data_IF_570168511819
#
_entry.id   IF_570168511819
#
_cell.length_a   1.000
_cell.length_b   1.000
_cell.length_c   1.000
_cell.angle_alpha   90.00
_cell.angle_beta   90.00
_cell.angle_gamma   90.00
#
_symmetry.space_group_name_H-M   'P 1'
#
loop_
_entity.id
_entity.type
_entity.pdbx_description
1 polymer ?
#
# COMPACT_ATOMS: atom_id res chain seq x y z
N UNK A 1 -34.54 -17.45 32.16
CA UNK A 1 -34.51 -15.86 33.19
C UNK A 1 -33.13 -15.52 33.14
N UNK A 2 -32.40 -14.94 32.42
CA UNK A 2 -30.95 -14.19 32.87
C UNK A 2 -31.02 -12.91 31.90
N UNK A 3 -31.29 -11.95 32.70
CA UNK A 3 -31.48 -10.31 32.09
C UNK A 3 -30.05 -9.96 31.55
N UNK A 4 -30.54 -9.55 30.61
CA UNK A 4 -28.98 -8.75 29.73
C UNK A 4 -29.73 -7.40 29.11
N UNK A 5 -29.19 -6.67 30.82
CA UNK A 5 -29.08 -5.31 30.81
C UNK A 5 -29.22 -4.86 29.38
N UNK A 6 -30.45 -3.62 29.29
CA UNK A 6 -30.51 -2.60 28.45
C UNK A 6 -29.75 -1.54 28.79
N UNK A 7 -28.31 -1.36 27.96
CA UNK A 7 -27.63 0.04 28.03
C UNK A 7 -27.90 0.25 26.42
N UNK A 8 -28.19 2.01 26.30
CA UNK A 8 -28.58 2.53 25.32
C UNK A 8 -26.88 2.66 24.43
N UNK A 9 -26.42 2.40 23.45
CA UNK A 9 -25.70 2.72 22.36
C UNK A 9 -25.70 4.01 22.36
N UNK A 10 -24.16 4.70 22.94
CA UNK A 10 -23.42 5.78 22.79
C UNK A 10 -23.12 6.18 21.42
N UNK A 11 -24.27 7.26 20.66
CA UNK A 11 -23.57 7.78 19.62
C UNK A 11 -22.73 9.05 19.28
N UNK A 12 -21.74 8.70 19.00
CA UNK A 12 -20.77 10.00 18.94
C UNK A 12 -21.03 10.34 17.09
N UNK A 13 -21.82 11.61 17.04
CA UNK A 13 -21.99 12.64 16.03
C UNK A 13 -20.66 13.34 16.11
N UNK A 14 -20.54 13.60 15.58
CA UNK A 14 -19.53 15.16 14.83
C UNK A 14 -20.37 16.76 14.48
N UNK A 15 -19.57 17.41 14.97
CA UNK A 15 -20.56 18.67 14.88
C UNK A 15 -20.44 19.34 13.60
N UNK A 16 -21.46 19.33 12.58
CA UNK A 16 -21.20 20.28 11.08
C UNK A 16 -21.93 21.97 11.68
N UNK A 17 -21.32 22.67 11.02
CA UNK A 17 -21.74 24.39 11.45
C UNK A 17 -23.05 24.48 10.77
N UNK A 18 -23.52 25.83 10.97
CA UNK A 18 -24.12 26.72 10.78
C UNK A 18 -26.03 26.62 9.94
N UNK A 19 -26.86 27.03 10.30
CA UNK A 19 -27.85 27.79 9.34
C UNK A 19 -28.77 26.80 8.77
N UNK A 20 -28.69 25.65 8.09
CA UNK A 20 -29.56 24.92 7.52
C UNK A 20 -30.15 23.79 8.55
N UNK A 21 -29.79 23.61 9.54
CA UNK A 21 -29.93 22.81 10.31
C UNK A 21 -31.10 22.19 11.07
N UNK A 22 -32.51 22.86 11.40
CA UNK A 22 -33.76 22.61 12.13
C UNK A 22 -34.76 21.70 11.03
N UNK A 23 -34.53 21.63 10.26
CA UNK A 23 -35.42 20.59 9.49
C UNK A 23 -34.65 19.65 8.91
N UNK A 24 -33.36 19.76 8.86
CA UNK A 24 -32.26 18.56 8.68
C UNK A 24 -32.16 17.90 9.46
N UNK A 25 -31.70 18.01 10.69
CA UNK A 25 -31.38 17.65 12.09
C UNK A 25 -33.01 16.78 12.58
N UNK A 26 -33.92 17.44 13.01
CA UNK A 26 -35.07 16.64 13.20
C UNK A 26 -35.31 15.45 12.25
N UNK A 27 -35.44 15.88 10.64
CA UNK A 27 -35.32 14.41 9.39
C UNK A 27 -34.18 13.10 10.10
N UNK A 28 -32.92 13.39 9.82
CA UNK A 28 -32.38 12.81 10.53
C UNK A 28 -32.21 11.93 11.94
N UNK A 29 -32.63 12.84 13.21
CA UNK A 29 -33.00 12.25 14.25
C UNK A 29 -34.07 11.05 14.22
N UNK A 30 -35.21 11.98 13.18
CA UNK A 30 -36.32 10.63 13.06
C UNK A 30 -35.94 9.43 12.42
N UNK A 31 -35.06 9.31 11.52
CA UNK A 31 -34.02 8.59 10.85
C UNK A 31 -33.67 7.28 11.50
N UNK A 32 -32.68 7.87 12.55
CA UNK A 32 -31.74 7.07 13.50
C UNK A 32 -32.65 6.63 14.56
N UNK A 33 -33.98 7.24 14.91
CA UNK A 33 -35.17 6.37 16.04
C UNK A 33 -35.20 5.38 15.44
N UNK A 34 -35.91 5.61 13.87
CA UNK A 34 -36.31 4.18 13.00
C UNK A 34 -35.78 3.34 12.26
N UNK A 35 -34.39 3.68 12.45
CA UNK A 35 -33.08 2.43 11.97
C UNK A 35 -32.51 2.05 13.10
N UNK A 36 -32.67 2.74 14.12
CA UNK A 36 -32.17 1.69 15.87
C UNK A 36 -33.62 1.01 16.09
N UNK A 37 -34.65 1.26 15.84
CA UNK A 37 -35.89 0.49 16.07
C UNK A 37 -35.61 -0.78 14.88
N UNK A 38 -35.44 -0.54 13.86
CA UNK A 38 -35.78 -1.70 12.43
C UNK A 38 -34.58 -2.68 12.97
N UNK A 39 -33.41 -2.16 13.53
CA UNK A 39 -31.77 -2.84 13.65
C UNK A 39 -32.27 -3.81 14.95
N UNK A 40 -32.86 -2.97 16.39
CA UNK A 40 -33.15 -3.89 17.05
C UNK A 40 -34.33 -5.22 16.71
N UNK A 41 -35.17 -4.74 15.95
CA UNK A 41 -35.79 -5.97 15.55
C UNK A 41 -35.61 -6.86 14.72
N UNK A 42 -34.45 -6.30 13.35
CA UNK A 42 -33.77 -7.58 12.91
C UNK A 42 -32.92 -7.87 13.47
N UNK A 43 -32.65 -7.58 15.09
CA UNK A 43 -31.38 -8.13 16.18
C UNK A 43 -31.98 -9.63 16.70
N UNK A 44 -32.97 -9.88 16.68
CA UNK A 44 -33.96 -10.46 17.97
C UNK A 44 -34.31 -12.10 16.67
N UNK A 45 -33.85 -11.25 15.43
CA UNK A 45 -33.87 -12.75 14.59
C UNK A 45 -32.26 -13.53 14.19
N UNK A 46 -31.21 -12.57 14.87
CA UNK A 46 -29.83 -12.90 14.73
C UNK A 46 -29.35 -14.23 15.64
N UNK A 47 -28.50 -14.84 15.06
CA UNK A 47 -27.70 -16.16 15.82
C UNK A 47 -27.09 -15.38 17.18
N UNK A 48 -27.09 -15.75 18.23
CA UNK A 48 -26.26 -15.12 19.37
C UNK A 48 -24.65 -14.68 19.01
N UNK A 49 -24.44 -13.68 19.24
CA UNK A 49 -23.58 -13.14 19.09
C UNK A 49 -23.40 -12.23 18.28
N UNK A 50 -23.92 -12.81 16.85
CA UNK A 50 -24.04 -11.90 15.38
C UNK A 50 -24.12 -10.44 15.76
N UNK A 51 -23.37 -9.71 14.90
CA UNK A 51 -22.91 -8.56 14.53
C UNK A 51 -23.80 -7.66 13.28
N UNK A 52 -24.12 -6.38 13.65
CA UNK A 52 -25.32 -5.74 12.17
C UNK A 52 -24.64 -4.24 12.71
N UNK A 53 -24.37 -4.31 10.85
CA UNK A 53 -23.54 -3.02 10.69
C UNK A 53 -24.85 -2.66 9.65
N UNK A 54 -25.01 -1.17 9.65
CA UNK A 54 -25.83 -0.64 8.02
C UNK A 54 -25.02 0.63 7.78
N UNK A 55 -25.09 0.38 6.15
CA UNK A 55 -24.19 1.31 5.35
C UNK A 55 -25.46 1.99 4.31
N UNK A 56 -25.26 2.92 4.26
CA UNK A 56 -26.28 3.85 3.39
C UNK A 56 -25.81 4.87 2.47
N UNK A 57 -25.53 4.70 1.60
CA UNK A 57 -24.42 5.89 0.21
C UNK A 57 -25.42 6.04 -0.47
N UNK A 58 -24.96 7.63 -1.00
CA UNK A 58 -25.92 8.15 -2.12
C UNK A 58 -23.89 8.50 -3.13
N UNK A 59 -24.07 7.33 -4.31
CA UNK A 59 -23.53 7.42 -5.09
C UNK A 59 -22.46 8.95 -5.82
N UNK A 60 -21.65 9.10 -5.52
CA UNK A 60 -20.60 10.52 -5.50
C UNK A 60 -21.09 11.55 -4.27
N UNK A 61 -21.79 11.19 -3.43
CA UNK A 61 -21.67 12.25 -2.52
C UNK A 61 -21.21 11.12 -0.92
N UNK A 62 -20.01 11.19 -0.67
CA UNK A 62 -19.15 10.73 0.27
C UNK A 62 -20.01 11.26 1.76
N UNK A 63 -19.89 12.53 1.73
CA UNK A 63 -20.10 13.22 3.18
C UNK A 63 -21.73 13.17 3.20
N UNK A 64 -22.88 12.42 2.66
CA UNK A 64 -23.72 12.25 2.27
C UNK A 64 -24.04 10.32 3.26
N UNK A 65 -23.00 9.62 3.33
CA UNK A 65 -23.33 8.52 4.03
C UNK A 65 -23.18 8.30 5.69
N UNK A 66 -24.32 7.15 5.81
CA UNK A 66 -24.34 7.05 7.19
C UNK A 66 -24.14 5.68 7.52
N UNK A 67 -23.44 5.40 8.58
CA UNK A 67 -23.25 4.55 8.94
C UNK A 67 -23.59 3.76 10.32
N UNK A 68 -24.63 2.80 10.61
CA UNK A 68 -24.54 2.86 12.17
C UNK A 68 -23.92 0.86 12.31
N UNK A 69 -23.59 1.04 13.47
CA UNK A 69 -22.42 0.00 13.67
C UNK A 69 -23.25 -0.58 15.10
N UNK A 70 -23.27 -2.00 15.46
CA UNK A 70 -23.66 -2.50 16.94
C UNK A 70 -21.99 -2.42 17.88
N UNK A 71 -22.01 -1.55 18.76
CA UNK A 71 -21.14 -1.59 19.63
C UNK A 71 -20.55 -2.96 20.22
N UNK A 72 -19.06 -2.73 19.88
CA UNK A 72 -17.81 -3.85 19.61
C UNK A 72 -17.71 -4.69 18.36
N UNK A 73 -18.12 -3.61 17.65
CA UNK A 73 -18.25 -4.20 15.86
C UNK A 73 -17.00 -3.92 15.73
N UNK A 74 -16.21 -5.12 14.73
CA UNK A 74 -14.70 -5.08 13.78
C UNK A 74 -15.01 -5.11 12.99
N UNK A 75 -13.90 -3.90 12.56
CA UNK A 75 -14.74 -3.11 10.67
C UNK A 75 -13.70 -4.40 9.98
N UNK A 76 -12.93 -4.88 10.40
CA UNK A 76 -12.32 -5.57 9.34
C UNK A 76 -12.99 -7.23 9.34
N UNK A 77 -13.74 -7.44 10.45
CA UNK A 77 -14.52 -9.05 10.11
C UNK A 77 -16.14 -8.29 8.82
N UNK A 78 -16.35 -7.33 9.46
CA UNK A 78 -17.30 -6.69 8.10
C UNK A 78 -16.71 -6.74 6.80
N UNK A 79 -15.43 -6.35 6.69
CA UNK A 79 -14.84 -6.15 5.47
C UNK A 79 -15.04 -8.08 4.85
N UNK A 80 -14.52 -8.36 5.62
CA UNK A 80 -14.34 -9.74 5.43
C UNK A 80 -15.39 -10.38 5.15
N UNK A 81 -16.50 -10.15 5.80
CA UNK A 81 -17.47 -10.55 5.47
C UNK A 81 -18.60 -10.72 4.27
N UNK A 82 -18.31 -9.02 3.79
CA UNK A 82 -18.69 -8.86 3.02
C UNK A 82 -17.75 -9.21 1.31
N UNK A 83 -16.43 -9.52 1.43
CA UNK A 83 -15.41 -10.44 0.19
C UNK A 83 -15.87 -11.36 0.31
N UNK A 84 -16.35 -12.10 1.11
CA UNK A 84 -16.52 -14.04 1.46
C UNK A 84 -17.89 -13.72 0.43
N UNK A 85 -18.75 -12.40 0.27
CA UNK A 85 -20.34 -12.53 -0.70
C UNK A 85 -20.14 -11.81 -1.87
N UNK A 86 -18.66 -11.47 -2.40
CA UNK A 86 -18.26 -11.50 -3.51
C UNK A 86 -17.79 -9.60 -3.49
N UNK A 87 -17.94 -8.73 -2.72
CA UNK A 87 -17.34 -7.53 -2.56
C UNK A 87 -16.00 -7.59 -2.80
N UNK A 88 -15.49 -7.50 -4.15
CA UNK A 88 -14.18 -6.73 -4.21
C UNK A 88 -13.79 -5.41 -4.44
N UNK A 89 -12.80 -5.19 -3.56
CA UNK A 89 -11.91 -3.79 -3.92
C UNK A 89 -11.75 -3.46 -5.44
N UNK A 90 -11.63 -4.65 -6.55
CA UNK A 90 -11.19 -4.78 -7.96
C UNK A 90 -11.42 -3.95 -8.86
N UNK A 91 -12.84 -2.76 -8.00
CA UNK A 91 -13.22 -1.56 -8.71
C UNK A 91 -12.05 -0.84 -8.84
N UNK A 92 -13.00 0.63 -9.79
CA UNK A 92 -11.77 1.84 -9.28
C UNK A 92 -11.63 2.32 -8.59
N UNK A 93 -10.93 1.63 -7.17
CA UNK A 93 -10.93 2.32 -5.96
C UNK A 93 -9.88 3.55 -5.70
N UNK A 94 -10.00 4.32 -5.42
CA UNK A 94 -9.01 5.24 -5.27
C UNK A 94 -7.98 5.37 -4.18
N UNK A 95 -8.33 4.18 -3.02
CA UNK A 95 -7.62 3.36 -1.90
C UNK A 95 -6.83 2.77 -2.54
N UNK A 96 -7.12 1.71 -3.24
CA UNK A 96 -6.08 0.53 -4.15
C UNK A 96 -4.56 1.61 -5.12
N UNK A 97 -5.43 3.20 -5.47
CA UNK A 97 -4.24 3.54 -6.27
C UNK A 97 -3.04 4.21 -5.06
N UNK A 98 -3.79 4.78 -4.13
CA UNK A 98 -2.86 5.48 -3.01
C UNK A 98 -2.06 4.46 -2.31
N UNK A 99 -2.41 3.14 -1.78
CA UNK A 99 -1.79 1.93 -1.18
C UNK A 99 -0.87 1.68 -2.64
N UNK A 100 -0.90 2.08 -3.60
CA UNK A 100 0.19 1.41 -4.77
C UNK A 100 0.82 2.25 -4.47
N UNK A 101 0.75 3.43 -4.60
CA UNK A 101 1.27 4.76 -5.00
C UNK A 101 2.31 5.19 -3.56
N UNK A 102 1.90 4.82 -2.56
CA UNK A 102 2.70 4.29 -1.34
C UNK A 102 3.58 3.40 -1.33
N UNK A 103 3.06 2.77 -1.10
CA UNK A 103 4.12 1.31 -1.82
C UNK A 103 5.11 1.45 -2.78
N UNK A 104 4.62 2.00 -3.83
CA UNK A 104 5.67 2.50 -5.14
C UNK A 104 6.62 3.64 -4.04
N UNK A 105 6.04 4.16 -3.60
CA UNK A 105 7.02 5.38 -3.11
C UNK A 105 7.93 5.08 -2.18
N UNK A 106 7.48 4.47 -1.16
CA UNK A 106 8.74 3.70 -0.14
C UNK A 106 9.45 3.21 -0.39
N UNK A 107 9.37 2.44 -1.44
CA UNK A 107 10.39 1.63 -2.94
C UNK A 107 11.24 2.73 -3.47
N UNK A 108 10.89 3.52 -3.88
CA UNK A 108 11.46 4.71 -4.73
C UNK A 108 12.44 5.55 -3.30
N UNK A 109 11.83 5.81 -2.34
CA UNK A 109 12.58 6.67 -1.40
C UNK A 109 14.02 5.43 -0.72
N UNK A 110 13.22 4.45 -0.45
CA UNK A 110 14.39 3.45 -0.59
C UNK A 110 15.87 3.24 -1.55
N UNK A 111 15.36 3.18 -2.76
CA UNK A 111 16.33 3.07 -3.59
C UNK A 111 17.41 4.43 -3.80
N UNK A 112 16.84 5.84 -3.22
CA UNK A 112 17.31 6.85 -2.97
C UNK A 112 18.16 6.91 -1.86
N UNK A 113 17.73 6.21 -0.56
CA UNK A 113 18.67 6.21 0.38
C UNK A 113 18.03 6.93 1.49
N UNK A 114 16.83 8.07 0.98
CA UNK A 114 16.02 9.38 1.78
C UNK A 114 14.09 8.99 1.88
N UNK A 115 14.31 9.68 3.16
CA UNK A 115 12.98 9.60 3.67
C UNK A 115 12.65 8.08 4.03
N UNK A 116 13.41 7.69 5.32
CA UNK A 116 13.45 6.54 5.87
C UNK A 116 11.55 6.46 6.41
N UNK A 117 10.82 5.56 6.70
CA UNK A 117 9.59 5.27 6.90
C UNK A 117 9.91 5.15 8.73
N UNK A 118 9.46 5.66 9.43
CA UNK A 118 9.53 5.98 10.70
C UNK A 118 9.15 4.01 11.26
N UNK A 119 10.09 3.82 13.09
CA UNK A 119 10.10 2.61 13.00
C UNK A 119 8.95 1.89 13.42
N UNK A 120 8.40 1.03 12.22
CA UNK A 120 7.20 -0.06 12.68
C UNK A 120 6.51 0.34 11.56
N UNK A 121 6.31 1.58 11.43
CA UNK A 121 5.60 1.57 9.57
C UNK A 121 5.21 0.49 8.77
N UNK A 122 4.19 -0.03 8.27
CA UNK A 122 4.62 -0.75 7.33
C UNK A 122 4.93 -0.69 6.13
N UNK A 123 5.28 0.33 6.06
CA UNK A 123 6.16 0.78 4.50
C UNK A 123 7.54 0.58 4.98
N UNK A 124 7.74 0.26 5.50
CA UNK A 124 9.53 -0.15 6.21
C UNK A 124 9.92 -1.25 5.07
N UNK A 125 8.80 -2.77 4.75
CA UNK A 125 9.37 -3.26 3.49
C UNK A 125 9.98 -3.20 2.69
N UNK A 126 8.57 -2.15 2.22
CA UNK A 126 8.84 -1.68 0.85
C UNK A 126 10.12 -0.78 1.14
N UNK A 127 10.25 0.13 1.57
CA UNK A 127 11.56 0.95 1.82
C UNK A 127 13.06 -0.32 1.62
N UNK A 128 13.08 -1.17 2.74
CA UNK A 128 14.08 -1.95 2.82
C UNK A 128 14.02 -2.70 1.27
N UNK A 129 13.61 -3.09 0.33
CA UNK A 129 13.56 -3.32 -0.66
C UNK A 129 14.73 -2.47 -1.89
N UNK A 130 14.17 -1.36 -1.54
CA UNK A 130 14.11 -0.25 -2.69
C UNK A 130 16.09 0.12 -2.12
N UNK A 131 16.44 -0.04 -0.64
CA UNK A 131 17.24 -0.16 -0.30
C UNK A 131 18.51 -0.96 -0.60
N UNK A 132 17.94 -2.32 -0.68
CA UNK A 132 18.80 -3.59 -0.90
C UNK A 132 19.33 -3.87 -2.09
N UNK A 133 18.07 -3.39 -3.13
CA UNK A 133 18.26 -3.32 -5.30
C UNK A 133 19.04 -2.09 -4.94
N UNK A 134 19.56 -0.77 -4.33
CA UNK A 134 20.38 0.14 -5.03
C UNK A 134 21.72 -0.31 -4.23
N UNK A 135 21.49 -1.02 -3.23
CA UNK A 135 23.25 -1.32 -3.01
C UNK A 135 23.80 -2.34 -3.64
N UNK A 136 23.03 -3.51 -3.92
CA UNK A 136 23.47 -4.63 -4.50
C UNK A 136 23.77 -4.16 -5.92
N UNK A 137 23.00 -2.94 -6.94
CA UNK A 137 23.79 -2.54 -7.63
C UNK A 137 24.72 -1.70 -7.41
N UNK A 138 24.86 -0.95 -6.63
CA UNK A 138 26.00 -0.14 -6.29
C UNK A 138 27.80 -1.51 -6.73
N UNK A 139 26.96 -2.50 -5.61
CA UNK A 139 28.00 -3.09 -5.68
C UNK A 139 28.64 -3.93 -6.74
N UNK A 140 27.38 -4.45 -7.39
CA UNK A 140 27.05 -5.02 -9.35
C UNK A 140 28.37 -3.79 -9.47
N UNK A 141 28.26 -2.75 -9.70
CA UNK A 141 29.01 -1.66 -10.59
C UNK A 141 30.29 -1.58 -10.40
N UNK A 142 30.62 -1.72 -8.79
CA UNK A 142 32.18 -1.66 -8.71
C UNK A 142 32.64 -3.45 -9.59
N UNK A 143 31.75 -4.15 -9.04
CA UNK A 143 32.46 -5.80 -9.34
C UNK A 143 32.92 -5.61 -11.00
N UNK A 144 31.66 -4.78 -11.90
CA UNK A 144 31.95 -4.82 -13.02
C UNK A 144 33.16 -3.97 -13.30
N UNK A 145 33.43 -2.46 -12.87
CA UNK A 145 34.45 -1.85 -12.94
C UNK A 145 35.71 -2.38 -12.98
N UNK A 146 36.26 -3.41 -11.59
CA UNK A 146 36.81 -4.12 -11.08
C UNK A 146 37.49 -5.04 -12.15
N UNK A 147 36.21 -5.85 -12.30
CA UNK A 147 36.80 -6.72 -13.67
C UNK A 147 37.11 -6.16 -15.09
N UNK A 148 36.56 -5.57 -15.23
CA UNK A 148 36.80 -4.71 -16.67
C UNK A 148 38.33 -4.07 -16.43
N UNK A 149 39.03 -3.56 -14.92
CA UNK A 149 40.11 -2.81 -14.97
C UNK A 149 41.37 -4.12 -14.93
N UNK A 150 40.99 -5.42 -14.19
CA UNK A 150 41.58 -6.33 -14.47
C UNK A 150 41.60 -7.04 -16.27
N UNK A 151 41.03 -7.12 -16.80
CA UNK A 151 40.97 -7.71 -18.39
C UNK A 151 41.44 -6.86 -19.02
N UNK A 152 41.95 -5.72 -18.88
CA UNK A 152 42.32 -4.29 -19.44
C UNK A 152 43.77 -4.75 -18.94
N UNK A 153 44.18 -4.70 -18.23
CA UNK A 153 45.22 -5.29 -17.56
C UNK A 153 46.17 -6.39 -17.83
N UNK A 154 45.20 -7.52 -18.36
CA UNK A 154 45.68 -9.02 -18.81
C UNK A 154 45.76 -8.34 -19.83
N UNK A 155 45.37 -8.06 -20.55
CA UNK A 155 45.21 -8.04 -22.07
C UNK A 155 46.42 -7.14 -22.28
N UNK A 156 46.65 -6.08 -21.64
CA UNK A 156 48.08 -5.40 -22.37
C UNK A 156 49.49 -5.96 -21.75
N UNK A 157 49.08 -6.85 -20.72
CA UNK A 157 50.57 -7.37 -20.51
C UNK A 157 50.86 -8.66 -21.41
N UNK A 158 49.83 -9.54 -21.99
CA UNK A 158 49.67 -10.48 -23.15
C UNK A 158 50.38 -9.86 -23.92
N UNK A 159 49.43 -9.00 -24.90
CA UNK A 159 49.87 -8.20 -26.24
C UNK A 159 51.51 -7.97 -25.70
N UNK A 160 51.58 -7.02 -24.99
CA UNK A 160 53.28 -7.03 -24.58
C UNK A 160 54.08 -8.45 -24.69
N UNK A 161 53.72 -9.23 -24.38
CA UNK A 161 54.33 -10.97 -24.37
C UNK A 161 54.35 -11.10 -25.82
N UNK A 162 53.67 -10.72 -26.57
CA UNK A 162 53.35 -11.13 -28.02
C UNK A 162 52.39 -12.16 -28.09
N UNK A 163 51.71 -12.42 -27.27
CA UNK A 163 50.50 -13.80 -27.07
C UNK A 163 48.96 -13.29 -27.46
N UNK A 164 48.76 -13.56 -28.63
CA UNK A 164 47.12 -13.58 -28.97
C UNK A 164 46.91 -13.92 -30.21
N UNK A 165 45.71 -14.58 -30.27
CA UNK A 165 44.84 -14.60 -31.87
C UNK A 165 43.93 -13.31 -31.63
N UNK A 166 43.84 -12.53 -32.78
CA UNK A 166 43.34 -11.68 -32.96
C UNK A 166 41.76 -12.24 -32.81
N UNK A 167 41.30 -13.22 -33.09
CA UNK A 167 40.09 -12.98 -32.41
C UNK A 167 39.34 -12.90 -31.00
N UNK A 168 40.18 -13.18 -30.37
CA UNK A 168 40.03 -13.26 -28.93
C UNK A 168 39.86 -11.65 -28.44
N UNK A 169 41.49 -10.77 -28.92
CA UNK A 169 41.11 -9.62 -28.31
C UNK A 169 40.40 -9.14 -28.88
N UNK A 170 39.46 -8.73 -30.39
CA UNK A 170 38.70 -8.22 -30.84
C UNK A 170 37.32 -8.59 -29.65
N UNK A 171 36.82 -10.02 -29.80
CA UNK A 171 35.60 -9.92 -28.84
C UNK A 171 36.05 -9.45 -27.19
N UNK A 172 37.25 -9.53 -26.80
CA UNK A 172 37.24 -9.40 -25.25
C UNK A 172 37.09 -7.20 -25.27
N UNK A 173 37.62 -7.01 -26.30
CA UNK A 173 37.23 -5.31 -26.56
C UNK A 173 35.75 -4.99 -26.70
N UNK A 174 34.65 -6.35 -27.92
CA UNK A 174 33.78 -5.70 -27.60
C UNK A 174 32.77 -6.31 -27.12
N UNK A 175 32.81 -6.68 -25.74
CA UNK A 175 32.45 -7.15 -24.51
C UNK A 175 33.07 -6.07 -23.52
N UNK A 176 34.10 -5.91 -23.40
CA UNK A 176 34.58 -4.06 -22.52
C UNK A 176 33.68 -3.23 -23.25
N UNK A 177 33.38 -3.02 -24.26
CA UNK A 177 32.46 -2.05 -25.13
C UNK A 177 31.06 -1.43 -24.46
N UNK A 178 30.29 -3.19 -24.48
CA UNK A 178 28.64 -3.07 -23.70
C UNK A 178 29.31 -2.85 -22.62
N UNK A 179 30.29 -3.15 -21.46
CA UNK A 179 30.38 -3.13 -20.21
C UNK A 179 30.26 -1.53 -20.35
N UNK A 180 31.28 -0.80 -21.05
CA UNK A 180 31.08 1.17 -20.94
C UNK A 180 30.15 1.27 -21.50
N UNK A 181 29.07 1.07 -21.92
CA UNK A 181 27.87 1.54 -22.71
C UNK A 181 26.89 1.33 -21.57
N UNK A 182 27.03 0.41 -20.58
CA UNK A 182 25.97 0.04 -19.59
C UNK A 182 26.51 1.18 -18.60
N UNK A 183 27.44 0.81 -18.27
CA UNK A 183 28.26 1.82 -16.76
C UNK A 183 28.06 2.94 -17.18
N UNK A 184 28.05 3.64 -18.14
CA UNK A 184 27.88 4.94 -18.81
C UNK A 184 26.39 5.76 -18.30
N UNK A 185 25.04 4.90 -18.41
CA UNK A 185 23.67 5.32 -18.05
C UNK A 185 23.62 4.76 -16.33
N UNK A 186 24.75 4.40 -15.68
CA UNK A 186 24.61 4.35 -14.10
C UNK A 186 25.15 5.75 -14.08
N UNK A 187 24.85 6.59 -12.51
CA UNK A 187 25.02 7.62 -11.67
C UNK A 187 26.46 7.28 -11.24
N UNK A 188 27.30 8.13 -11.50
CA UNK A 188 28.71 8.02 -10.91
C UNK A 188 28.88 7.60 -9.32
#
# INVERSE_FOLDING_TARGET
MVALAGYPLPIYSLPVIGGRRSLMSAILQRFHEIANDALLRIGEHCLPGAKIALVIYTPGKPEEDIVLKDNGLNDDEVVSTLRRRGLSIDGDNAYKRDLLDAAVGAMGFGFQGTNAPPTGHWGQRFYDLGRAEAELREELIAALKLNRENLRACQATIHLCGGFDPAYVNNAQAAMKVADAVLSKSPQ
#
